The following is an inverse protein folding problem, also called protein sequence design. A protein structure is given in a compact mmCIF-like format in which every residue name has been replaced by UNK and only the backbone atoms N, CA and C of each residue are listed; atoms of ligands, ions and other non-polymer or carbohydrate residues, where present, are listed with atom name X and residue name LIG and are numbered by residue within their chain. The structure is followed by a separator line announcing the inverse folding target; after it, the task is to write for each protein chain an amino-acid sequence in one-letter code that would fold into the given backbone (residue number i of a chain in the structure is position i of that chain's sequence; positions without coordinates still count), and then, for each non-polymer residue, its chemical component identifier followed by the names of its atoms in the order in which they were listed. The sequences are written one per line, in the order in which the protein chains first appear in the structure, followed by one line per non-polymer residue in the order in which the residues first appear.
data_IF_452680522596
#
_entry.id   IF_452680522596
#
_cell.length_a   1.000
_cell.length_b   1.000
_cell.length_c   1.000
_cell.angle_alpha   90.00
_cell.angle_beta   90.00
_cell.angle_gamma   90.00
#
_symmetry.space_group_name_H-M   'P 1'
#
loop_
_entity.id
_entity.type
_entity.pdbx_description
1 polymer ?
#
# COMPACT_ATOMS: atom_id res chain seq x y z
N UNK A 1 -24.59 0.31 -10.00
CA UNK A 1 -23.16 0.42 -10.32
C UNK A 1 -22.96 1.81 -10.32
N UNK A 2 -21.25 1.90 -10.08
CA UNK A 2 -20.58 3.32 -10.31
C UNK A 2 -18.85 3.48 -10.93
N UNK A 3 -19.03 3.90 -11.12
CA UNK A 3 -17.46 4.53 -11.75
C UNK A 3 -16.99 5.79 -10.63
N UNK A 4 -15.25 5.56 -10.43
CA UNK A 4 -14.87 6.41 -9.92
C UNK A 4 -13.30 6.73 -10.29
N UNK A 5 -12.96 8.00 -10.22
CA UNK A 5 -11.68 8.36 -11.05
C UNK A 5 -10.51 8.48 -10.03
N UNK A 6 -9.23 8.19 -10.46
CA UNK A 6 -8.20 8.68 -9.59
C UNK A 6 -8.32 10.00 -9.02
N UNK A 7 -8.51 10.82 -9.80
CA UNK A 7 -8.38 12.33 -9.94
C UNK A 7 -9.68 12.68 -9.09
N UNK A 8 -11.07 11.93 -8.79
CA UNK A 8 -11.88 12.41 -8.15
C UNK A 8 -11.00 12.23 -6.58
N UNK A 9 -10.22 10.87 -6.08
CA UNK A 9 -10.03 10.51 -5.05
C UNK A 9 -8.94 11.72 -4.95
N UNK A 10 -8.06 11.97 -5.50
CA UNK A 10 -7.08 13.35 -5.56
C UNK A 10 -7.45 14.49 -4.89
N UNK A 11 -9.10 14.84 -5.47
CA UNK A 11 -10.41 16.07 -5.16
C UNK A 11 -10.59 15.67 -4.06
N UNK A 12 -11.45 15.11 -3.91
CA UNK A 12 -12.70 14.81 -2.29
C UNK A 12 -11.57 13.69 -1.55
N UNK A 13 -10.65 12.92 -1.90
CA UNK A 13 -10.39 12.13 -0.48
C UNK A 13 -11.04 10.74 -0.91
N UNK A 14 -10.96 9.61 0.29
CA UNK A 14 -9.96 9.66 1.14
C UNK A 14 -8.40 8.90 0.40
N UNK A 15 -7.38 10.37 0.37
CA UNK A 15 -6.38 10.28 0.00
C UNK A 15 -5.41 10.26 1.73
N UNK A 16 -4.63 9.71 1.39
CA UNK A 16 -3.65 9.35 2.94
C UNK A 16 -1.83 9.19 2.94
N UNK A 17 -1.74 10.38 2.86
CA UNK A 17 -0.26 10.75 2.81
C UNK A 17 0.69 9.93 4.23
N UNK A 18 1.36 8.52 3.80
CA UNK A 18 1.73 7.62 5.25
C UNK A 18 2.65 7.78 5.44
N UNK A 19 3.92 8.89 4.91
CA UNK A 19 5.21 8.76 5.07
C UNK A 19 6.57 8.60 4.16
N UNK A 20 5.90 7.40 3.30
CA UNK A 20 7.07 7.40 2.54
C UNK A 20 6.06 7.14 1.20
N UNK A 21 5.11 7.70 1.23
CA UNK A 21 4.21 7.79 -0.66
C UNK A 21 2.90 8.67 0.21
N UNK A 22 1.97 7.41 -0.81
CA UNK A 22 0.74 7.96 -0.67
C UNK A 22 -0.61 6.63 -1.33
N UNK A 23 -1.58 6.99 -0.52
CA UNK A 23 -2.34 5.46 -0.51
C UNK A 23 -3.83 6.76 -1.31
N UNK A 24 -4.00 6.65 -2.05
CA UNK A 24 -5.51 6.74 -2.83
C UNK A 24 -6.29 5.75 -2.72
N UNK A 25 -7.67 6.22 -1.80
CA UNK A 25 -8.35 4.73 -1.49
C UNK A 25 -9.61 4.56 -2.34
N UNK A 26 -9.84 4.11 -3.51
CA UNK A 26 -10.77 3.61 -4.35
C UNK A 26 -12.25 3.52 -4.33
N UNK A 27 -11.61 2.27 -3.10
CA UNK A 27 -12.68 1.78 -2.66
C UNK A 27 -12.36 1.32 -0.69
N UNK A 28 -13.93 1.72 -0.18
CA UNK A 28 -13.23 1.59 1.52
C UNK A 28 -14.72 0.68 1.73
N UNK A 29 -15.32 0.68 3.03
CA UNK A 29 -15.62 0.26 3.43
C UNK A 29 -16.77 0.44 3.41
N UNK A 30 -17.52 1.95 3.23
CA UNK A 30 -18.77 2.07 3.41
C UNK A 30 -19.15 2.12 1.77
N UNK A 31 -18.70 1.85 0.73
CA UNK A 31 -19.05 1.07 -0.49
C UNK A 31 -19.29 -0.15 -0.47
N UNK A 32 -19.49 -1.02 0.32
CA UNK A 32 -20.18 -2.20 0.83
C UNK A 32 -19.67 -3.44 0.08
N UNK A 33 -18.13 -3.35 -0.20
CA UNK A 33 -17.96 -4.69 -1.42
C UNK A 33 -17.56 -5.81 -0.36
N UNK A 34 -16.61 -5.36 0.33
CA UNK A 34 -15.94 -6.08 1.75
C UNK A 34 -14.30 -6.17 1.20
N UNK A 35 -14.25 -5.50 0.71
CA UNK A 35 -12.60 -5.32 0.48
C UNK A 35 -12.14 -3.92 -0.24
N UNK A 36 -10.88 -3.47 0.06
CA UNK A 36 -10.86 -1.97 -0.35
C UNK A 36 -9.51 -1.92 -1.94
N UNK A 37 -9.69 -0.89 -2.66
CA UNK A 37 -8.46 -1.23 -3.30
C UNK A 37 -8.17 0.61 -3.48
N UNK A 38 -6.64 0.25 -3.56
CA UNK A 38 -5.99 1.55 -3.33
C UNK A 38 -5.00 1.90 -3.97
N UNK A 39 -4.78 2.93 -4.92
CA UNK A 39 -3.55 3.19 -5.94
C UNK A 39 -2.40 3.96 -4.61
N UNK A 40 -1.65 3.39 -4.86
CA UNK A 40 -0.22 3.49 -3.72
C UNK A 40 0.74 3.68 -4.17
N UNK A 41 1.53 4.58 -3.88
CA UNK A 41 2.86 5.43 -4.70
C UNK A 41 3.92 5.00 -2.83
N UNK A 42 4.60 4.32 -3.48
CA UNK A 42 6.35 4.23 -2.59
C UNK A 42 7.06 4.98 -3.17
N UNK A 43 7.23 5.72 -2.27
CA UNK A 43 8.31 7.10 -3.29
C UNK A 43 9.67 6.49 -3.24
N UNK A 44 10.51 6.96 -4.32
CA UNK A 44 11.88 6.74 -5.03
C UNK A 44 12.86 6.65 -3.50
N UNK A 45 13.32 5.74 -3.28
CA UNK A 45 15.07 6.42 -2.25
C UNK A 45 14.19 5.52 -0.64
N UNK A 46 12.93 5.62 -0.31
CA UNK A 46 12.58 5.34 0.90
C UNK A 46 12.79 3.95 1.05
N UNK A 47 12.56 3.79 2.27
CA UNK A 47 11.99 2.40 3.11
C UNK A 47 11.21 2.25 4.10
N UNK A 48 10.16 1.55 4.59
CA UNK A 48 9.36 1.67 5.86
C UNK A 48 9.15 0.49 6.03
N UNK A 49 8.81 0.50 7.57
CA UNK A 49 8.72 -1.34 8.20
C UNK A 49 7.14 -0.73 8.84
N UNK A 50 6.72 -1.83 7.92
CA UNK A 50 4.75 -1.78 7.67
C UNK A 50 4.66 -3.45 8.18
N UNK A 51 3.10 -3.62 9.01
CA UNK A 51 2.61 -4.70 9.14
C UNK A 51 1.00 -3.91 9.18
N UNK A 52 -0.15 -4.97 8.42
CA UNK A 52 -1.32 -4.84 8.43
C UNK A 52 -2.06 -5.84 9.88
N UNK A 53 -2.02 -5.78 11.01
CA UNK A 53 -2.90 -6.73 11.76
C UNK A 53 -4.30 -7.13 11.85
N UNK A 54 -4.97 -6.31 11.17
CA UNK A 54 -6.07 -6.16 10.85
C UNK A 54 -6.73 -6.73 9.25
N UNK A 55 -5.71 -6.57 8.82
CA UNK A 55 -5.72 -7.08 7.21
C UNK A 55 -5.01 -7.95 6.54
N UNK A 56 -5.57 -8.17 5.01
CA UNK A 56 -4.82 -9.14 4.80
C UNK A 56 -4.52 -8.24 3.15
N UNK A 57 -3.34 -8.16 2.74
CA UNK A 57 -2.99 -7.23 1.21
C UNK A 57 -2.55 -7.77 0.11
N UNK A 58 -2.70 -7.92 -0.65
CA UNK A 58 -2.35 -7.92 -1.94
C UNK A 58 -2.33 -6.66 -2.59
N UNK A 59 -0.39 -6.97 -3.01
CA UNK A 59 -0.06 -5.65 -4.21
C UNK A 59 0.03 -5.89 -5.49
N UNK A 60 -0.56 -5.37 -6.30
CA UNK A 60 0.27 -5.79 -8.08
C UNK A 60 0.67 -4.09 -8.07
N UNK A 61 1.72 -4.45 -8.71
CA UNK A 61 3.03 -3.70 -9.38
C UNK A 61 2.74 -3.22 -11.23
N UNK A 62 1.62 -1.73 -11.14
CA UNK A 62 1.83 -1.34 -12.20
C UNK A 62 2.74 0.09 -13.14
N UNK A 63 3.34 0.14 -12.05
CA UNK A 63 4.81 1.44 -12.69
C UNK A 63 6.02 1.67 -11.69
N UNK A 64 6.43 1.79 -12.49
CA UNK A 64 8.37 1.97 -12.00
C UNK A 64 8.56 0.24 -11.30
N UNK A 65 9.70 0.25 -10.30
CA UNK A 65 10.36 -0.20 -9.97
C UNK A 65 10.52 -0.43 -8.12
N UNK A 66 11.07 -1.46 -7.44
CA UNK A 66 11.46 -1.18 -6.17
C UNK A 66 11.99 -2.71 -5.73
N UNK A 67 11.21 -2.53 -4.76
CA UNK A 67 11.68 -3.93 -3.91
C UNK A 67 10.65 -4.13 -2.43
N UNK A 68 10.57 -5.57 -2.07
CA UNK A 68 9.64 -5.67 -0.85
C UNK A 68 10.92 -6.55 -0.11
N UNK A 69 11.01 -6.17 1.34
CA UNK A 69 11.93 -7.31 1.87
C UNK A 69 11.24 -8.33 3.17
N UNK A 70 11.29 -9.08 4.02
CA UNK A 70 10.42 -9.97 4.47
C UNK A 70 11.49 -10.00 6.32
N UNK A 71 10.98 -10.35 6.95
CA UNK A 71 11.75 -10.18 8.57
C UNK A 71 12.77 -11.53 8.20
N UNK A 72 13.09 -12.55 7.47
CA UNK A 72 13.94 -13.37 7.71
C UNK A 72 15.06 -13.15 6.51
N UNK A 73 15.29 -12.04 5.68
CA UNK A 73 16.35 -10.93 5.30
C UNK A 73 16.48 -11.56 3.68
N UNK A 74 14.92 -11.98 2.96
CA UNK A 74 14.63 -11.64 1.95
C UNK A 74 14.53 -10.39 1.21
N UNK A 75 14.65 -9.92 0.03
CA UNK A 75 14.49 -9.07 -0.78
C UNK A 75 13.81 -9.53 -2.13
N UNK A 76 12.86 -8.96 -2.60
CA UNK A 76 12.21 -9.87 -3.99
C UNK A 76 11.92 -8.30 -4.48
N UNK A 77 12.65 -8.37 -5.91
CA UNK A 77 12.28 -6.99 -6.86
C UNK A 77 10.48 -7.41 -7.30
N UNK A 78 10.77 -5.60 -7.20
CA UNK A 78 8.89 -5.50 -7.52
C UNK A 78 9.10 -4.46 -8.82
N UNK A 79 8.35 -5.13 -9.81
CA UNK A 79 8.37 -4.40 -11.20
C UNK A 79 6.80 -4.49 -11.69
N UNK A 80 6.80 -4.02 -12.91
CA UNK A 80 5.07 -4.27 -13.66
C UNK A 80 4.85 -5.82 -14.03
N UNK A 81 3.70 -5.68 -13.20
CA UNK A 81 3.42 -7.05 -13.41
C UNK A 81 3.64 -8.17 -12.54
N UNK A 82 4.28 -8.16 -11.43
CA UNK A 82 4.33 -8.54 -10.08
C UNK A 82 3.42 -8.41 -9.28
N UNK A 83 2.70 -9.33 -8.48
CA UNK A 83 2.42 -9.32 -7.50
C UNK A 83 2.77 -10.16 -6.06
N UNK A 84 2.62 -9.28 -4.97
CA UNK A 84 3.23 -9.89 -3.79
C UNK A 84 2.03 -9.40 -2.54
N UNK A 85 1.70 -10.71 -1.95
CA UNK A 85 0.88 -11.11 -0.73
C UNK A 85 1.26 -11.15 0.70
N UNK A 86 0.86 -10.18 1.43
CA UNK A 86 0.68 -10.28 2.77
C UNK A 86 -0.54 -11.44 3.41
N UNK A 87 0.03 -12.38 3.01
CA UNK A 87 -0.80 -13.41 3.56
C UNK A 87 -1.30 -14.01 4.76
N UNK A 88 -0.49 -13.89 6.35
CA UNK A 88 -0.05 -14.14 7.15
C UNK A 88 0.31 -12.67 8.13
N UNK A 89 -0.64 -11.35 7.83
CA UNK A 89 -0.24 -10.16 8.90
C UNK A 89 1.46 -10.09 8.84
N UNK A 90 1.88 -10.61 7.70
CA UNK A 90 3.43 -10.44 7.58
C UNK A 90 4.22 -8.87 7.81
N UNK A 91 5.44 -8.46 8.65
CA UNK A 91 6.09 -7.56 8.72
C UNK A 91 6.27 -7.36 7.43
N UNK A 92 6.62 -6.09 6.93
CA UNK A 92 7.45 -6.46 5.73
C UNK A 92 8.24 -4.54 5.70
N UNK A 93 9.46 -4.80 4.48
CA UNK A 93 9.76 -3.77 4.29
C UNK A 93 9.51 -3.02 2.70
N UNK A 94 8.50 -2.12 2.47
CA UNK A 94 8.81 -1.93 0.74
C UNK A 94 9.79 -0.83 1.21
N UNK A 95 10.67 -0.83 -0.15
CA UNK A 95 11.19 0.24 -1.06
C UNK A 95 10.95 0.72 -2.38
N UNK A 96 10.72 1.55 -1.99
CA UNK A 96 10.63 2.41 -3.69
C UNK A 96 11.92 1.75 -4.82
N UNK A 97 11.86 2.96 -5.91
CA UNK A 97 13.04 2.76 -6.61
C UNK A 97 14.46 3.31 -6.26
N UNK A 98 15.12 3.19 -7.24
CA UNK A 98 16.67 4.31 -6.54
C UNK A 98 16.21 5.61 -7.15
N UNK A 99 15.66 5.77 -8.34
CA UNK A 99 15.32 6.61 -9.40
C UNK A 99 14.07 7.03 -9.82
N UNK A 100 13.30 6.37 -9.48
CA UNK A 100 12.09 6.49 -9.16
C UNK A 100 10.53 5.58 -8.64
N UNK A 101 9.65 6.62 -8.46
CA UNK A 101 8.42 6.03 -7.32
C UNK A 101 8.16 4.25 -8.07
N UNK A 102 7.82 3.46 -7.17
CA UNK A 102 7.07 2.57 -7.01
C UNK A 102 5.56 2.85 -6.84
N UNK A 103 4.82 2.17 -7.96
CA UNK A 103 3.41 2.85 -7.96
C UNK A 103 2.57 0.73 -8.06
N UNK A 104 1.93 1.24 -7.29
CA UNK A 104 1.01 -0.37 -6.74
C UNK A 104 -0.78 -0.18 -7.16
N UNK A 105 -1.25 -0.99 -7.18
CA UNK A 105 -2.91 -1.17 -7.04
C UNK A 105 -2.60 -2.59 -5.45
N UNK A 106 -3.10 -1.54 -4.58
CA UNK A 106 -3.20 -2.71 -3.26
C UNK A 106 -4.66 -2.89 -3.15
N UNK A 107 -5.00 -4.31 -2.47
CA UNK A 107 -5.95 -4.58 -1.90
C UNK A 107 -6.46 -5.12 -0.87
N UNK A 108 -7.09 -4.39 -0.27
CA UNK A 108 -7.57 -4.89 1.67
C UNK A 108 -8.51 -5.61 1.92
N UNK A 109 -8.53 -6.89 2.58
CA UNK A 109 -9.42 -7.41 3.07
C UNK A 109 -9.46 -7.52 4.79
N UNK A 110 -10.72 -7.22 5.68
CA UNK A 110 -11.66 -6.69 5.06
C UNK A 110 -10.95 -5.42 4.51
N UNK A 111 -12.23 -4.45 4.35
CA UNK A 111 -11.93 -3.25 3.77
C UNK A 111 -11.20 -2.30 5.04
N UNK A 112 -10.91 -1.37 4.35
CA UNK A 112 -10.31 0.10 5.21
C UNK A 112 -11.48 0.72 5.24
N UNK A 113 -11.75 1.01 6.24
CA UNK A 113 -12.56 2.85 6.31
C UNK A 113 -12.09 3.37 5.97
N UNK A 114 -11.13 4.48 5.59
CA UNK A 114 -10.58 5.78 4.37
C UNK A 114 -9.53 6.33 5.10
N UNK A 115 -9.60 6.32 6.36
CA UNK A 115 -8.64 7.07 7.53
C UNK A 115 -7.07 6.53 8.03
N UNK A 116 -7.06 5.52 7.99
CA UNK A 116 -6.28 4.48 8.31
C UNK A 116 -4.75 4.70 8.04
N UNK A 117 -3.88 4.70 8.91
CA UNK A 117 -2.66 5.67 8.49
C UNK A 117 -1.49 5.21 9.07
N UNK A 118 -0.50 4.49 8.36
CA UNK A 118 1.12 4.49 9.18
C UNK A 118 1.60 5.73 10.36
N UNK A 119 2.00 5.22 11.07
CA UNK A 119 2.95 6.18 11.90
C UNK A 119 4.43 5.21 11.85
N UNK A 120 5.36 6.11 10.79
CA UNK A 120 7.16 6.02 11.14
C UNK A 120 7.95 6.04 11.94
N UNK A 121 7.31 6.95 12.95
CA UNK A 121 8.08 7.77 14.03
C UNK A 121 8.52 6.32 14.85
N UNK A 122 8.10 5.46 15.02
CA UNK A 122 8.27 4.18 15.92
C UNK A 122 9.44 3.59 15.12
N UNK A 123 10.44 2.68 16.25
CA UNK A 123 11.49 2.06 15.91
C UNK A 123 10.84 0.76 15.74
N UNK A 124 9.67 0.47 15.75
CA UNK A 124 8.87 -0.67 15.82
C UNK A 124 8.10 -0.32 14.40
N UNK A 125 7.43 -1.86 13.67
CA UNK A 125 6.75 -2.00 12.29
C UNK A 125 5.69 -0.99 12.55
N UNK A 126 5.20 -0.27 11.47
CA UNK A 126 3.70 0.48 12.03
C UNK A 126 2.85 -0.11 11.52
N UNK A 127 1.83 -0.23 12.22
CA UNK A 127 0.64 -1.60 12.14
C UNK A 127 -0.76 -0.55 11.98
N UNK A 128 -1.39 -1.51 11.75
CA UNK A 128 -3.03 -1.40 11.67
C UNK A 128 -4.01 -2.11 11.26
#
# INVERSE_FOLDING_TARGET
MFVRNLRDVEKDGPLVEWGSGTSHRLLTEKDGMGYSVCHTVVRAGTESHLQYRNHLEACYCIAGEGEVGDMNGNVFPIRPGTLYVLDRHDQHYPRGGKDGDLVLVSVFNPSLKGHERHNLGSAEASAY
#
